data_IF_791776332095
#
_entry.id   IF_791776332095
#
_cell.length_a   1.000
_cell.length_b   1.000
_cell.length_c   1.000
_cell.angle_alpha   90.00
_cell.angle_beta   90.00
_cell.angle_gamma   90.00
#
_symmetry.space_group_name_H-M   'P 1'
#
loop_
_entity.id
_entity.type
_entity.pdbx_description
1 polymer ?
#
# COMPACT_ATOMS: atom_id res chain seq x y z
N UNK A 1 -0.42 3.69 2.71
CA UNK A 1 -1.42 3.70 3.62
C UNK A 1 -2.28 3.59 3.53
N UNK A 2 -3.39 3.24 4.36
CA UNK A 2 -4.87 3.29 4.01
C UNK A 2 -5.36 4.10 5.15
N UNK A 3 -4.91 4.52 5.63
CA UNK A 3 -6.25 5.76 6.56
C UNK A 3 -7.58 5.92 5.89
N UNK A 4 -8.72 6.82 6.87
CA UNK A 4 -9.58 7.09 5.88
C UNK A 4 -10.17 8.20 4.67
N UNK A 5 -9.11 9.13 5.53
CA UNK A 5 -8.80 10.39 4.59
C UNK A 5 -8.01 10.09 3.34
N UNK A 6 -7.12 8.73 3.33
CA UNK A 6 -6.58 8.58 2.29
C UNK A 6 -7.36 7.80 1.21
N UNK A 7 -8.81 6.65 1.51
CA UNK A 7 -9.51 5.93 0.92
C UNK A 7 -9.98 6.85 0.24
N UNK A 8 -10.71 7.70 0.88
CA UNK A 8 -12.01 8.84 0.34
C UNK A 8 -11.31 9.54 -0.48
N UNK A 9 -10.19 9.56 -0.40
CA UNK A 9 -9.37 10.87 -1.69
C UNK A 9 -9.24 9.88 -3.00
N UNK A 10 -9.17 9.15 -3.18
CA UNK A 10 -8.96 7.91 -3.89
C UNK A 10 -10.44 7.18 -4.59
N UNK A 11 -11.45 7.20 -3.32
CA UNK A 11 -13.00 7.33 -4.21
C UNK A 11 -13.47 7.97 -4.19
N UNK A 12 -13.14 9.49 -4.22
CA UNK A 12 -13.41 10.78 -4.81
C UNK A 12 -12.67 10.59 -6.36
N UNK A 13 -11.61 10.26 -6.52
CA UNK A 13 -11.19 10.11 -8.04
C UNK A 13 -11.43 9.12 -8.53
N UNK A 14 -12.12 8.23 -8.07
CA UNK A 14 -12.48 7.18 -9.26
C UNK A 14 -13.68 7.30 -9.06
N UNK A 15 -15.21 7.75 -7.96
CA UNK A 15 -16.30 7.81 -8.30
C UNK A 15 -16.66 9.40 -9.39
N UNK A 16 -15.83 10.35 -9.11
CA UNK A 16 -16.49 11.82 -9.73
C UNK A 16 -14.97 12.11 -10.87
N UNK A 17 -14.28 12.05 -10.55
CA UNK A 17 -12.94 12.41 -11.24
C UNK A 17 -13.29 11.09 -12.90
N UNK A 18 -13.93 9.99 -12.46
CA UNK A 18 -13.45 8.77 -13.24
C UNK A 18 -12.23 8.66 -13.89
N UNK A 19 -10.92 8.62 -12.89
CA UNK A 19 -9.92 7.97 -13.15
C UNK A 19 -9.73 6.45 -13.37
N UNK A 20 -8.76 6.52 -14.87
CA UNK A 20 -9.02 4.75 -15.33
C UNK A 20 -7.88 4.09 -14.94
N UNK A 21 -7.17 4.57 -14.14
CA UNK A 21 -5.60 3.94 -13.33
C UNK A 21 -5.45 4.50 -12.13
N UNK A 22 -5.11 3.93 -11.01
CA UNK A 22 -4.85 3.76 -9.92
C UNK A 22 -3.42 3.33 -9.93
N UNK A 23 -2.28 4.12 -9.38
CA UNK A 23 -1.06 3.46 -8.61
C UNK A 23 -0.64 3.16 -7.57
N UNK A 24 -0.54 2.43 -6.84
CA UNK A 24 -0.15 1.78 -5.72
C UNK A 24 1.90 2.19 -5.54
N UNK A 25 2.23 3.06 -5.48
CA UNK A 25 3.44 3.38 -5.44
C UNK A 25 4.42 2.93 -4.38
N UNK A 26 4.99 1.62 -4.41
CA UNK A 26 5.77 1.69 -2.86
C UNK A 26 7.57 2.24 -3.25
N UNK A 27 8.72 2.13 -2.31
CA UNK A 27 9.75 2.55 -2.92
C UNK A 27 11.06 2.14 -2.01
N UNK A 28 12.18 2.03 -2.59
CA UNK A 28 13.10 1.57 -1.94
C UNK A 28 13.62 2.26 -0.25
N UNK A 29 14.64 1.77 0.30
CA UNK A 29 15.01 2.50 1.73
C UNK A 29 13.89 3.46 2.56
N UNK A 30 12.24 2.64 2.40
CA UNK A 30 11.13 2.95 3.02
C UNK A 30 11.44 3.70 4.53
N UNK A 31 11.89 4.54 4.78
CA UNK A 31 12.01 4.48 6.62
C UNK A 31 10.55 4.43 7.52
N UNK A 32 9.84 4.26 7.12
CA UNK A 32 8.59 3.53 7.38
C UNK A 32 8.37 2.46 7.81
N UNK A 33 8.83 1.38 7.13
CA UNK A 33 9.32 -0.01 6.76
C UNK A 33 10.54 -0.59 7.96
N UNK A 34 11.52 0.61 7.93
CA UNK A 34 12.72 0.38 8.52
C UNK A 34 12.02 0.16 9.86
N UNK A 35 11.35 1.15 10.60
CA UNK A 35 11.22 1.44 11.18
C UNK A 35 9.93 0.63 12.10
N UNK A 36 8.92 0.10 11.10
CA UNK A 36 8.15 -1.12 11.19
C UNK A 36 8.83 -2.73 12.01
N UNK A 37 9.77 -2.67 10.90
CA UNK A 37 10.47 -3.65 11.38
C UNK A 37 11.37 -3.98 12.52
N UNK A 38 12.12 -3.03 12.62
CA UNK A 38 12.77 -2.60 13.93
C UNK A 38 11.65 -2.76 15.30
N UNK A 39 10.80 -2.22 15.43
CA UNK A 39 9.40 -2.32 16.30
C UNK A 39 8.64 -3.31 16.51
N UNK A 40 8.41 -4.30 15.19
CA UNK A 40 7.53 -4.96 15.46
C UNK A 40 8.10 -6.47 16.64
N UNK A 41 7.33 -7.37 17.85
CA UNK A 41 5.94 -6.59 17.68
C UNK A 41 5.55 -6.23 18.77
N UNK A 42 6.77 -4.83 19.33
CA UNK A 42 6.55 -4.01 20.46
C UNK A 42 4.96 -2.99 19.85
N UNK A 43 4.45 -3.06 20.80
CA UNK A 43 3.36 -1.83 21.29
C UNK A 43 3.92 -0.67 20.68
N UNK A 44 1.94 0.06 19.72
CA UNK A 44 2.67 1.20 19.03
C UNK A 44 3.05 2.65 20.07
N UNK A 45 3.74 3.02 20.52
CA UNK A 45 3.54 4.33 21.06
C UNK A 45 3.74 5.50 20.26
N UNK A 46 4.85 5.68 19.46
CA UNK A 46 4.60 6.68 18.09
C UNK A 46 3.68 5.91 17.10
N UNK A 47 3.66 6.93 16.06
CA UNK A 47 3.13 6.63 14.86
C UNK A 47 1.96 5.58 14.65
N UNK A 48 0.99 5.49 15.47
CA UNK A 48 0.41 4.32 15.61
C UNK A 48 -0.57 4.18 14.69
N UNK A 49 -1.14 5.86 14.12
CA UNK A 49 -1.86 5.77 12.88
C UNK A 49 -1.31 5.10 11.89
N UNK A 50 -0.01 5.77 11.44
CA UNK A 50 1.19 4.35 10.20
C UNK A 50 0.92 2.78 10.23
N UNK A 51 1.70 2.94 11.85
CA UNK A 51 1.93 1.39 12.16
C UNK A 51 0.85 0.38 11.80
N UNK A 52 -0.38 1.06 12.05
CA UNK A 52 -1.41 0.17 12.03
C UNK A 52 -1.96 -0.37 10.08
N UNK A 53 -1.50 0.34 9.79
CA UNK A 53 -1.37 0.19 8.36
C UNK A 53 -0.26 -0.50 7.61
N UNK A 54 0.87 -0.99 8.39
CA UNK A 54 1.90 -1.77 8.13
C UNK A 54 1.80 -3.65 8.36
N UNK A 55 1.46 -3.15 10.04
CA UNK A 55 1.84 -4.07 11.04
C UNK A 55 1.42 -5.45 10.76
N UNK A 56 -0.15 -5.14 9.88
CA UNK A 56 -0.80 -6.78 9.52
C UNK A 56 0.38 -7.34 8.03
N UNK A 57 1.23 -6.56 7.45
CA UNK A 57 2.24 -7.35 6.53
C UNK A 57 3.06 -8.10 7.60
N UNK A 58 4.02 -7.89 8.59
CA UNK A 58 4.39 -8.60 9.33
C UNK A 58 3.74 -9.76 9.77
N UNK A 59 2.45 -9.76 10.74
CA UNK A 59 2.01 -10.49 11.27
C UNK A 59 1.61 -11.58 10.27
N UNK A 60 1.54 -11.57 8.75
CA UNK A 60 1.46 -12.80 7.94
C UNK A 60 2.30 -13.43 7.43
N UNK A 61 3.69 -12.80 7.63
CA UNK A 61 5.18 -13.16 6.29
C UNK A 61 6.36 -12.87 8.13
N UNK A 62 6.69 -14.35 8.18
CA UNK A 62 8.08 -14.45 8.90
C UNK A 62 9.26 -13.94 8.64
N UNK A 63 9.30 -14.58 6.97
CA UNK A 63 10.23 -14.44 6.07
C UNK A 63 10.94 -12.74 5.73
N UNK A 64 10.31 -11.37 6.59
CA UNK A 64 10.70 -10.75 5.34
C UNK A 64 11.94 -10.23 6.13
N UNK A 65 13.32 -10.67 5.41
CA UNK A 65 14.57 -9.96 5.60
C UNK A 65 14.86 -8.93 5.45
N UNK A 66 14.31 -8.33 3.99
CA UNK A 66 14.44 -7.41 3.28
C UNK A 66 13.72 -6.01 2.90
N UNK A 67 13.84 -4.87 4.10
CA UNK A 67 13.11 -3.44 3.74
C UNK A 67 12.33 -3.52 2.35
N UNK A 68 12.70 -4.05 1.01
CA UNK A 68 12.10 -3.36 -0.30
C UNK A 68 11.20 -4.46 -0.03
N UNK A 69 11.74 -6.13 -0.13
CA UNK A 69 10.44 -6.71 0.12
C UNK A 69 9.20 -6.83 0.87
N UNK A 70 9.73 -6.50 2.21
CA UNK A 70 8.38 -5.75 2.83
C UNK A 70 7.31 -4.65 2.38
N UNK A 71 8.48 -3.58 1.76
CA UNK A 71 7.87 -2.94 0.76
C UNK A 71 6.68 -2.77 0.22
N UNK A 72 7.42 -3.73 -0.92
CA UNK A 72 6.22 -4.61 -2.31
C UNK A 72 5.39 -5.64 -1.86
N UNK A 73 5.71 -6.16 -0.63
CA UNK A 73 4.37 -6.81 0.33
C UNK A 73 3.21 -5.96 1.07
N UNK A 74 3.55 -4.59 1.43
CA UNK A 74 2.68 -3.75 1.52
C UNK A 74 2.05 -3.29 0.45
N UNK A 75 2.61 -3.14 -0.81
CA UNK A 75 1.66 -2.49 -1.91
C UNK A 75 1.01 -3.21 -2.07
N UNK A 76 1.48 -5.12 -1.76
CA UNK A 76 0.19 -6.12 -2.27
C UNK A 76 -1.24 -5.79 -1.29
N UNK A 77 -0.66 -5.65 -0.02
CA UNK A 77 -2.15 -5.89 1.07
C UNK A 77 -2.43 -4.57 1.15
N UNK A 78 -2.11 -3.49 0.45
CA UNK A 78 -3.04 -2.21 0.31
C UNK A 78 -3.78 -2.77 -0.67
N UNK A 79 -3.41 -3.18 -1.76
CA UNK A 79 -4.51 -3.67 -2.88
C UNK A 79 -5.49 -4.11 -2.63
N UNK A 80 -5.35 -5.83 -1.18
CA UNK A 80 -6.10 -6.31 -1.13
C UNK A 80 -6.98 -5.41 0.14
N UNK A 81 -6.43 -4.61 0.57
CA UNK A 81 -7.17 -3.79 1.57
C UNK A 81 -8.20 -3.12 0.70
N UNK A 82 -7.84 -2.28 -0.24
CA UNK A 82 -8.35 -1.65 -0.79
C UNK A 82 -9.95 -1.92 -1.95
N UNK A 83 -9.33 -3.35 -2.07
CA UNK A 83 -10.65 -4.22 -2.86
C UNK A 83 -11.43 -4.83 -1.73
N UNK A 84 -11.03 -4.88 -0.43
CA UNK A 84 -11.84 -5.23 1.11
C UNK A 84 -12.77 -4.34 1.11
N UNK A 85 -12.25 -3.24 1.40
CA UNK A 85 -13.22 -1.93 1.94
C UNK A 85 -13.53 -0.92 1.47
N UNK A 86 -13.51 -0.90 0.02
CA UNK A 86 -14.05 0.23 -0.51
C UNK A 86 -15.18 -0.41 -1.68
N UNK A 87 -16.45 -0.15 -1.39
CA UNK A 87 -17.31 -0.43 -2.45
C UNK A 87 -17.21 0.29 -3.79
N UNK A 88 -16.94 1.05 -3.62
CA UNK A 88 -16.28 2.14 -4.63
C UNK A 88 -15.55 1.45 -5.65
N UNK A 89 -14.26 1.48 -4.81
CA UNK A 89 -12.90 0.95 -5.71
C UNK A 89 -13.22 -0.43 -6.16
N UNK A 90 -13.71 -1.33 -5.73
CA UNK A 90 -13.98 -2.94 -6.08
C UNK A 90 -15.05 -2.93 -7.15
N UNK A 91 -16.51 -2.20 -7.31
CA UNK A 91 -17.01 -2.42 -8.09
C UNK A 91 -16.86 -1.26 -9.90
N UNK A 92 -15.76 -0.52 -9.21
CA UNK A 92 -14.56 -0.07 -10.59
C UNK A 92 -14.59 -0.76 -11.04
N UNK A 93 -13.29 -1.70 -10.23
CA UNK A 93 -12.36 -2.47 -10.64
C UNK A 93 -13.45 -3.81 -11.75
N UNK A 94 -14.14 -4.21 -10.76
CA UNK A 94 -15.08 -5.62 -11.36
C UNK A 94 -15.76 -4.88 -13.26
N UNK A 95 -15.67 -3.79 -12.96
CA UNK A 95 -16.77 -3.37 -14.00
C UNK A 95 -15.76 -3.17 -15.09
N UNK A 96 -14.36 -3.22 -15.08
CA UNK A 96 -13.37 -2.95 -15.85
C UNK A 96 -13.32 -1.23 -16.52
N UNK A 97 -13.72 -0.15 -14.79
CA UNK A 97 -13.47 1.36 -15.20
C UNK A 97 -12.12 1.80 -14.52
N UNK A 98 -11.28 0.53 -13.73
CA UNK A 98 -10.30 0.72 -13.12
C UNK A 98 -9.50 0.13 -13.06
N UNK A 99 -8.33 0.25 -13.43
CA UNK A 99 -7.19 -0.62 -13.25
C UNK A 99 -6.17 -0.15 -12.26
N UNK A 100 -5.56 -1.40 -11.33
CA UNK A 100 -4.90 -0.78 -10.14
C UNK A 100 -3.73 -1.94 -10.75
N UNK A 101 -2.33 -0.73 -10.25
CA UNK A 101 -1.09 -1.38 -10.90
C UNK A 101 -0.40 -0.72 -9.84
N UNK A 102 0.65 -1.97 -9.27
CA UNK A 102 1.31 -1.78 -7.83
C UNK A 102 2.91 -1.50 -8.81
N UNK A 103 3.54 -0.62 -8.22
CA UNK A 103 4.75 -0.52 -8.76
C UNK A 103 5.68 -0.48 -7.49
N UNK A 104 7.15 -0.19 -7.73
CA UNK A 104 7.98 0.17 -7.28
C UNK A 104 8.77 0.92 -7.45
N UNK A 105 9.31 2.27 -6.43
CA UNK A 105 10.33 3.58 -7.50
C UNK A 105 11.66 2.89 -6.50
N UNK A 106 12.94 3.01 -7.77
CA UNK A 106 13.98 2.76 -7.05
C UNK A 106 15.31 3.98 -7.21
N UNK A 107 15.21 4.42 -6.01
CA UNK A 107 16.13 5.68 -5.72
C UNK A 107 17.17 5.75 -6.17
N UNK A 108 17.62 4.98 -7.03
CA UNK A 108 19.45 4.73 -7.63
C UNK A 108 19.13 4.86 -8.65
N UNK A 109 18.44 4.34 -9.56
CA UNK A 109 17.78 4.59 -10.80
C UNK A 109 16.76 5.36 -11.59
N UNK A 110 16.02 5.70 -10.71
CA UNK A 110 14.77 6.69 -10.87
C UNK A 110 13.57 5.79 -11.81
N UNK A 111 14.12 4.73 -11.75
CA UNK A 111 12.71 3.65 -12.57
C UNK A 111 11.66 3.55 -11.83
N UNK A 112 10.17 3.20 -12.23
CA UNK A 112 9.13 2.98 -11.56
C UNK A 112 9.15 1.35 -12.31
N UNK A 113 8.97 0.31 -11.56
CA UNK A 113 9.01 -0.91 -11.91
C UNK A 113 7.86 -1.44 -11.61
N UNK A 114 6.66 -2.12 -12.50
CA UNK A 114 5.45 -3.19 -11.83
C UNK A 114 5.96 -4.20 -11.46
N UNK A 115 5.46 -4.39 -10.27
CA UNK A 115 5.43 -5.63 -9.20
C UNK A 115 3.80 -6.38 -9.35
N UNK A 116 3.76 -7.62 -9.17
CA UNK A 116 3.57 -8.47 -9.02
C UNK A 116 1.89 -8.26 -8.08
#
# INVERSE_FOLDING_TARGET
TTGPNIIESVEYAVKKLEVPLLILLGHDDCGVMKYAKEHYPEPMKDFSSILKCVYPVLNHKEDITCHNFFAQEHTRWVEDYLMKHSVIINEAVKNNRLQIAKCHFDHSTGRVNLID
#
